data_IF_792925746635
#
_entry.id   IF_792925746635
#
_cell.length_a   1.000
_cell.length_b   1.000
_cell.length_c   1.000
_cell.angle_alpha   90.00
_cell.angle_beta   90.00
_cell.angle_gamma   90.00
#
_symmetry.space_group_name_H-M   'P 1'
#
loop_
_entity.id
_entity.type
_entity.pdbx_description
1 polymer ?
#
# COMPACT_ATOMS: atom_id res chain seq x y z
N UNK A 1 -2.76 18.15 -28.07
CA UNK A 1 -1.51 17.31 -27.05
C UNK A 1 -2.47 17.06 -25.69
N UNK A 2 -3.65 16.52 -25.98
CA UNK A 2 -4.28 16.26 -24.64
C UNK A 2 -3.68 15.15 -23.46
N UNK A 3 -3.08 15.96 -22.38
CA UNK A 3 -2.39 15.54 -21.29
C UNK A 3 -3.99 15.27 -20.63
N UNK A 4 -3.95 14.10 -20.76
CA UNK A 4 -5.16 13.59 -20.39
C UNK A 4 -4.67 13.15 -18.25
N UNK A 5 -4.45 14.49 -17.93
CA UNK A 5 -3.87 13.56 -16.24
C UNK A 5 -5.20 12.67 -15.93
N UNK A 6 -4.47 11.69 -15.90
CA UNK A 6 -5.03 9.81 -15.60
C UNK A 6 -5.18 10.47 -14.44
N UNK A 7 -6.28 10.46 -13.27
CA UNK A 7 -6.53 10.10 -12.00
C UNK A 7 -6.12 8.88 -12.15
N UNK A 8 -5.48 8.68 -10.77
CA UNK A 8 -4.97 7.53 -10.41
C UNK A 8 -6.27 6.74 -9.31
N UNK A 9 -7.43 6.69 -9.68
CA UNK A 9 -8.34 6.11 -8.96
C UNK A 9 -8.41 4.75 -8.97
N UNK A 10 -7.18 3.88 -8.91
CA UNK A 10 -7.61 2.64 -8.82
C UNK A 10 -6.52 2.77 -7.56
N UNK A 11 -6.79 2.69 -6.33
CA UNK A 11 -5.88 2.44 -4.92
C UNK A 11 -6.95 1.96 -4.24
N UNK A 12 -6.42 0.62 -3.90
CA UNK A 12 -6.95 -0.31 -2.75
C UNK A 12 -6.90 -0.22 -1.31
N UNK A 13 -7.50 0.44 -0.29
CA UNK A 13 -7.27 0.54 1.09
C UNK A 13 -7.53 -0.84 1.66
N UNK A 14 -6.64 -1.49 2.30
CA UNK A 14 -6.19 -2.71 2.96
C UNK A 14 -6.11 -1.40 4.95
N UNK A 15 -7.06 -1.78 5.31
CA UNK A 15 -7.17 -1.64 7.04
C UNK A 15 -7.16 -3.42 7.72
N UNK A 16 -5.97 -3.37 8.40
CA UNK A 16 -6.49 -4.63 9.57
C UNK A 16 -6.84 -4.64 10.48
N UNK A 17 -7.93 -6.03 10.09
CA UNK A 17 -8.93 -6.29 11.26
C UNK A 17 -8.43 -7.11 12.24
N UNK A 18 -9.28 -7.29 13.73
CA UNK A 18 -8.87 -8.26 14.58
C UNK A 18 -9.51 -9.58 13.98
N UNK A 19 -8.04 -10.22 13.94
CA UNK A 19 -8.15 -11.59 13.54
C UNK A 19 -7.45 -11.99 11.97
N UNK A 20 -6.84 -11.18 11.64
CA UNK A 20 -6.04 -10.65 10.48
C UNK A 20 -4.75 -11.58 10.76
N UNK A 21 -3.71 -12.04 9.50
CA UNK A 21 -2.41 -12.47 9.87
C UNK A 21 -2.01 -11.50 8.74
N UNK A 22 -1.00 -11.16 9.32
CA UNK A 22 0.20 -10.44 8.93
C UNK A 22 1.13 -11.49 7.69
N UNK A 23 1.02 -12.45 8.13
CA UNK A 23 2.20 -13.23 6.93
C UNK A 23 1.27 -13.33 5.60
N UNK A 24 -0.62 -13.33 5.77
CA UNK A 24 -1.18 -13.66 4.48
C UNK A 24 -0.67 -11.94 4.06
N UNK A 25 0.09 -10.96 3.96
CA UNK A 25 -0.16 -9.62 3.35
C UNK A 25 0.42 -9.82 2.22
N UNK A 26 1.50 -9.89 1.48
CA UNK A 26 2.10 -10.59 0.38
C UNK A 26 0.72 -10.69 -0.55
N UNK A 27 0.25 -12.48 0.15
CA UNK A 27 -1.05 -12.57 -0.79
C UNK A 27 -2.01 -11.46 -1.17
N UNK A 28 -2.19 -10.69 -0.37
CA UNK A 28 -3.55 -10.04 -0.42
C UNK A 28 -2.85 -8.80 -0.93
N UNK A 29 -1.68 -8.35 -1.32
CA UNK A 29 -1.73 -7.10 -2.26
C UNK A 29 -1.52 -7.82 -3.45
N UNK A 30 -0.90 -9.12 -3.89
CA UNK A 30 -1.09 -9.60 -4.83
C UNK A 30 -2.00 -9.70 -5.41
N UNK A 31 -3.12 -10.32 -4.65
CA UNK A 31 -4.89 -10.55 -5.27
C UNK A 31 -5.74 -9.16 -5.89
N UNK A 32 -5.17 -8.13 -4.73
CA UNK A 32 -5.79 -6.87 -5.35
C UNK A 32 -5.25 -6.56 -6.46
N UNK A 33 -3.77 -6.22 -6.52
CA UNK A 33 -3.51 -6.18 -7.73
C UNK A 33 -3.91 -6.70 -9.08
N UNK A 34 -3.90 -7.65 -8.89
CA UNK A 34 -4.51 -8.90 -10.05
C UNK A 34 -6.06 -8.96 -10.55
N UNK A 35 -6.94 -8.23 -9.41
CA UNK A 35 -7.85 -7.95 -9.62
C UNK A 35 -8.48 -6.80 -10.22
N UNK A 36 -7.44 -5.82 -9.95
CA UNK A 36 -7.32 -4.68 -10.16
C UNK A 36 -6.74 -4.56 -11.66
N UNK A 37 -5.80 -5.24 -12.30
CA UNK A 37 -5.77 -4.82 -13.75
C UNK A 37 -6.82 -5.51 -14.74
N UNK A 38 -7.08 -4.40 -14.99
CA UNK A 38 -8.03 -4.23 -15.80
C UNK A 38 -7.87 -3.95 -17.54
N UNK A 39 -7.58 -5.66 -18.31
CA UNK A 39 -6.82 -5.48 -18.98
C UNK A 39 -7.16 -6.94 -20.05
N UNK A 40 -8.08 -6.77 -20.98
CA UNK A 40 -8.47 -8.08 -21.51
C UNK A 40 -7.66 -8.19 -22.81
N UNK A 41 -6.45 -8.01 -22.72
CA UNK A 41 -5.77 -8.12 -24.01
C UNK A 41 -3.96 -8.44 -23.84
N UNK A 42 -3.25 -9.82 -24.21
CA UNK A 42 -1.73 -9.49 -24.16
C UNK A 42 -1.01 -8.38 -24.39
N UNK A 43 -1.67 -7.06 -25.13
CA UNK A 43 -0.97 -5.79 -25.29
C UNK A 43 -2.04 -4.83 -24.47
N UNK A 44 -2.78 -5.00 -23.80
CA UNK A 44 -3.44 -4.04 -22.83
C UNK A 44 -2.65 -4.21 -21.04
N UNK A 45 -1.63 -3.30 -21.11
CA UNK A 45 -0.82 -3.07 -20.17
C UNK A 45 -2.13 -2.33 -18.82
N UNK A 46 -2.43 -3.57 -18.18
CA UNK A 46 -3.28 -3.54 -16.98
C UNK A 46 -2.76 -2.30 -15.98
N UNK A 47 -4.07 -1.60 -15.77
CA UNK A 47 -3.45 -0.28 -14.88
C UNK A 47 -3.06 -0.99 -13.77
N UNK A 48 -1.95 -0.06 -12.75
CA UNK A 48 -1.45 -1.40 -11.63
C UNK A 48 -2.13 -0.11 -10.38
N UNK A 49 -2.39 -0.98 -9.77
CA UNK A 49 -3.42 -0.59 -8.71
C UNK A 49 -2.46 -0.48 -7.36
N UNK A 50 -2.11 0.77 -6.76
CA UNK A 50 -1.59 1.00 -5.79
C UNK A 50 -2.00 0.26 -4.66
N UNK A 51 -1.74 -0.01 -3.34
CA UNK A 51 -2.09 -0.56 -2.70
C UNK A 51 -1.98 0.32 -1.25
N UNK A 52 -2.91 0.58 -0.61
CA UNK A 52 -2.56 1.63 0.46
C UNK A 52 -2.79 0.86 1.85
N UNK A 53 -2.08 0.43 3.00
CA UNK A 53 -2.48 -0.33 3.91
C UNK A 53 -2.49 0.82 5.31
N UNK A 54 -3.64 0.77 5.89
CA UNK A 54 -4.01 1.77 6.49
C UNK A 54 -3.86 1.43 8.18
N UNK A 55 -2.08 1.67 8.83
CA UNK A 55 -2.25 1.38 10.22
C UNK A 55 -2.74 2.25 11.01
N UNK A 56 -3.10 2.87 11.09
CA UNK A 56 -3.87 4.06 11.87
C UNK A 56 -4.42 3.57 13.34
N UNK A 57 -6.21 2.77 12.79
CA UNK A 57 -6.67 2.02 13.62
C UNK A 57 -5.83 0.73 14.35
N UNK A 58 -5.14 -0.03 13.76
CA UNK A 58 -4.27 -1.14 13.92
C UNK A 58 -3.96 -1.45 15.47
N UNK A 59 -4.26 -2.12 16.30
CA UNK A 59 -3.71 -2.73 17.63
C UNK A 59 -2.39 -2.90 17.67
N UNK A 60 -1.97 -3.34 16.64
CA UNK A 60 -0.29 -4.04 16.72
C UNK A 60 0.40 -3.54 15.15
N UNK A 61 0.58 -2.49 15.09
CA UNK A 61 1.32 -1.98 13.60
C UNK A 61 2.67 -2.44 13.52
N UNK A 62 3.14 -2.82 14.73
CA UNK A 62 4.65 -3.24 14.72
C UNK A 62 4.46 -4.50 13.92
N UNK A 63 3.79 -5.48 14.07
CA UNK A 63 3.91 -7.07 13.59
C UNK A 63 3.54 -6.45 12.33
N UNK A 64 2.21 -6.19 11.71
CA UNK A 64 2.21 -5.38 10.55
C UNK A 64 3.46 -4.68 9.66
N UNK A 65 4.53 -3.78 10.77
CA UNK A 65 5.68 -3.01 9.65
C UNK A 65 6.05 -4.27 9.51
N UNK A 66 6.89 -5.42 10.69
CA UNK A 66 7.45 -6.31 10.23
C UNK A 66 7.38 -7.18 8.95
N UNK A 67 5.88 -7.41 8.40
CA UNK A 67 5.59 -8.24 7.28
C UNK A 67 6.00 -7.30 6.10
N UNK A 68 5.96 -6.03 6.28
CA UNK A 68 5.86 -4.98 4.98
C UNK A 68 7.55 -5.06 5.17
N UNK A 69 8.33 -5.77 5.87
CA UNK A 69 10.22 -5.71 5.69
C UNK A 69 10.37 -5.47 4.39
N UNK A 70 11.65 -5.17 4.31
CA UNK A 70 12.82 -5.03 3.05
C UNK A 70 12.73 -6.25 2.03
N UNK A 71 11.84 -7.36 2.55
CA UNK A 71 11.77 -8.58 2.15
C UNK A 71 10.48 -8.50 0.61
N UNK A 72 9.52 -7.44 0.86
CA UNK A 72 8.42 -7.09 0.04
C UNK A 72 8.77 -5.46 -0.59
N UNK A 73 9.45 -5.09 -0.79
CA UNK A 73 9.59 -4.09 -1.69
C UNK A 73 8.87 -4.21 -2.69
N UNK A 74 7.76 -3.81 -2.77
CA UNK A 74 6.39 -3.60 -3.66
C UNK A 74 6.43 -2.34 -3.80
N UNK A 75 6.27 -1.67 -5.04
CA UNK A 75 6.56 -0.36 -5.62
C UNK A 75 5.14 0.29 -5.43
N UNK A 76 4.33 -0.34 -5.38
CA UNK A 76 3.06 -0.39 -5.47
C UNK A 76 2.32 0.04 -3.87
N UNK A 77 2.57 -0.29 -3.37
CA UNK A 77 2.67 -0.19 -1.72
C UNK A 77 3.01 0.88 -0.86
N UNK A 78 1.94 1.56 -0.38
CA UNK A 78 1.88 2.82 0.84
C UNK A 78 1.20 2.51 1.84
N UNK A 79 1.92 3.13 2.96
CA UNK A 79 1.73 2.86 4.94
C UNK A 79 1.00 3.51 4.54
N UNK A 80 -0.19 4.03 5.07
CA UNK A 80 -0.45 4.89 6.65
C UNK A 80 -0.63 4.57 7.55
N UNK A 81 0.34 5.44 8.67
CA UNK A 81 0.95 5.22 9.58
C UNK A 81 0.50 6.39 11.21
N UNK A 82 0.02 6.07 11.95
CA UNK A 82 0.26 6.53 12.98
C UNK A 82 1.36 7.21 13.28
N UNK A 83 1.13 8.53 13.96
CA UNK A 83 2.64 8.76 14.74
C UNK A 83 3.67 8.04 15.73
N UNK A 84 2.98 7.37 16.40
CA UNK A 84 3.54 5.99 17.13
C UNK A 84 4.17 4.82 16.11
N UNK A 85 3.45 4.36 15.40
CA UNK A 85 3.85 3.79 14.66
C UNK A 85 4.89 4.29 13.31
N UNK A 86 5.01 5.48 13.24
CA UNK A 86 6.16 6.13 12.43
C UNK A 86 7.41 5.77 12.81
N UNK A 87 7.57 5.72 14.49
CA UNK A 87 8.65 5.66 15.39
C UNK A 87 9.27 4.11 15.23
N UNK A 88 8.04 3.30 15.03
CA UNK A 88 8.61 1.84 14.97
C UNK A 88 9.35 1.75 12.99
N UNK A 89 8.57 2.29 12.43
CA UNK A 89 9.02 2.76 11.22
C UNK A 89 10.69 2.72 10.85
N UNK A 90 10.58 3.80 11.23
CA UNK A 90 12.05 4.62 11.26
C UNK A 90 12.95 3.69 11.92
N UNK A 91 12.78 2.70 13.00
CA UNK A 91 13.44 1.46 13.25
C UNK A 91 13.89 0.47 12.44
N UNK A 92 12.39 0.32 11.54
CA UNK A 92 13.33 -0.81 11.04
C UNK A 92 13.70 -0.42 9.49
N UNK A 93 13.72 0.93 9.53
CA UNK A 93 14.58 1.62 8.05
C UNK A 93 13.52 1.37 7.28
N UNK A 94 12.43 1.37 7.03
CA UNK A 94 11.55 1.24 5.95
C UNK A 94 10.98 2.71 5.23
N UNK A 95 11.26 4.17 5.68
CA UNK A 95 11.33 5.20 4.97
C UNK A 95 12.48 4.98 4.12
N UNK A 96 13.51 4.45 3.89
CA UNK A 96 14.46 4.10 2.91
C UNK A 96 13.81 3.58 1.68
N UNK A 97 12.72 2.65 2.10
CA UNK A 97 12.19 1.58 1.02
C UNK A 97 10.82 2.34 0.60
N UNK A 98 9.72 2.64 1.39
CA UNK A 98 8.30 2.93 1.30
C UNK A 98 8.31 4.12 1.33
N UNK A 99 7.16 4.42 0.91
CA UNK A 99 6.36 6.02 1.04
C UNK A 99 5.61 5.64 2.60
N UNK A 100 5.70 6.61 3.33
CA UNK A 100 4.89 6.39 4.92
C UNK A 100 4.18 8.18 4.64
N UNK A 101 3.04 7.80 4.88
CA UNK A 101 1.57 8.90 5.27
C UNK A 101 0.99 9.04 6.25
N UNK A 102 0.57 10.22 6.68
CA UNK A 102 -0.24 10.80 7.79
C UNK A 102 -1.52 9.99 7.81
N UNK A 103 -1.84 9.91 7.11
CA UNK A 103 -3.61 9.46 6.36
C UNK A 103 -3.61 9.50 5.02
N UNK A 104 -4.80 8.37 4.93
CA UNK A 104 -5.08 7.84 4.22
C UNK A 104 -5.33 8.77 2.47
N UNK A 105 -6.00 10.03 2.62
CA UNK A 105 -6.04 11.13 1.50
C UNK A 105 -5.03 11.62 1.04
N UNK A 106 -3.58 11.56 2.30
CA UNK A 106 -2.32 11.87 1.54
C UNK A 106 -1.72 10.56 0.80
N UNK A 107 -2.21 9.56 1.34
CA UNK A 107 -1.53 8.41 0.57
C UNK A 107 -2.28 8.82 -1.13
N UNK A 108 -3.56 8.62 -1.33
CA UNK A 108 -3.84 8.40 -2.00
C UNK A 108 -4.17 9.79 -3.22
N UNK A 109 -3.66 10.77 -2.67
CA UNK A 109 -3.23 11.92 -3.41
C UNK A 109 -2.18 12.20 -4.06
N UNK A 110 -0.59 11.38 -3.61
CA UNK A 110 0.65 11.53 -4.43
C UNK A 110 0.85 11.15 -5.96
N UNK A 111 -0.15 10.20 -6.52
CA UNK A 111 -0.50 10.02 -7.50
C UNK A 111 -0.91 10.97 -8.81
N UNK A 112 -1.03 12.50 -8.33
CA UNK A 112 -1.70 13.59 -9.33
C UNK A 112 -0.62 14.59 -9.78
#
# INVERSE_FOLDING_TARGET
MNTARRPDFLAVVLAPEAGDDPEDLEDLIHDEITKGRVGKGPDERGEVVNVVLDLTGCPEPQVWLKAVGPAVPDANLRLVVSPKAFAVARLLGLPALLDLYPDVESALRQGV
#
